data_IF_213019139294
#
_entry.id   IF_213019139294
#
_cell.length_a   1.000
_cell.length_b   1.000
_cell.length_c   1.000
_cell.angle_alpha   90.00
_cell.angle_beta   90.00
_cell.angle_gamma   90.00
#
_symmetry.space_group_name_H-M   'P 1'
#
loop_
_entity.id
_entity.type
_entity.pdbx_description
1 polymer ?
#
# COMPACT_ATOMS: atom_id res chain seq x y z
N UNK A 1 -61.29 -11.71 42.81
CA UNK A 1 -62.98 -11.05 42.55
C UNK A 1 -62.85 -10.63 41.45
N UNK A 2 -63.86 -11.25 40.71
CA UNK A 2 -64.58 -10.35 39.07
C UNK A 2 -63.44 -11.31 38.09
N UNK A 3 -64.40 -11.80 36.73
CA UNK A 3 -65.64 -12.52 36.85
C UNK A 3 -65.30 -13.51 35.48
N UNK A 4 -66.02 -14.66 35.51
CA UNK A 4 -65.97 -15.88 34.90
C UNK A 4 -67.61 -15.22 33.70
N UNK A 5 -66.99 -15.76 32.09
CA UNK A 5 -67.92 -16.64 31.36
C UNK A 5 -68.02 -16.02 30.11
N UNK A 6 -67.53 -17.20 29.42
CA UNK A 6 -68.91 -18.78 28.92
C UNK A 6 -69.66 -18.21 27.78
N UNK A 7 -68.95 -18.49 26.44
CA UNK A 7 -69.42 -19.37 25.37
C UNK A 7 -70.53 -18.90 24.75
N UNK A 8 -70.82 -19.10 23.32
CA UNK A 8 -71.65 -19.87 22.40
C UNK A 8 -71.70 -20.01 21.08
N UNK A 9 -72.26 -20.57 20.49
CA UNK A 9 -71.80 -21.05 18.69
C UNK A 9 -73.32 -20.61 18.17
N UNK A 10 -73.20 -20.61 16.93
CA UNK A 10 -73.89 -20.35 15.72
C UNK A 10 -72.98 -20.64 14.26
N UNK A 11 -74.06 -21.74 13.82
CA UNK A 11 -73.75 -22.29 12.36
C UNK A 11 -74.61 -21.80 11.34
N UNK A 12 -74.04 -21.36 10.10
CA UNK A 12 -74.26 -21.65 8.78
C UNK A 12 -75.33 -21.21 8.03
N UNK A 13 -75.56 -20.79 6.68
CA UNK A 13 -75.20 -21.93 5.18
C UNK A 13 -74.91 -20.83 4.00
N UNK A 14 -74.44 -21.88 3.50
CA UNK A 14 -74.57 -21.16 1.64
C UNK A 14 -75.31 -20.63 1.01
N UNK A 15 -74.95 -19.83 -0.38
CA UNK A 15 -75.33 -19.53 -1.18
C UNK A 15 -74.38 -19.47 -2.60
N UNK A 16 -74.81 -20.73 -3.59
CA UNK A 16 -74.68 -20.88 -4.89
C UNK A 16 -75.43 -20.08 -5.56
N UNK A 17 -74.54 -19.84 -6.61
CA UNK A 17 -75.39 -19.77 -8.11
C UNK A 17 -74.02 -19.41 -9.56
N UNK A 18 -74.32 -21.00 -10.17
CA UNK A 18 -73.83 -21.27 -11.52
C UNK A 18 -74.08 -20.14 -12.58
N UNK A 19 -73.40 -19.98 -13.61
CA UNK A 19 -74.28 -19.35 -15.01
C UNK A 19 -73.02 -18.00 -14.95
N UNK A 20 -72.10 -17.68 -16.09
CA UNK A 20 -72.29 -18.49 -17.82
C UNK A 20 -70.68 -18.55 -18.05
N UNK A 21 -70.30 -19.20 -19.03
CA UNK A 21 -68.99 -19.12 -19.98
C UNK A 21 -68.78 -17.79 -20.74
N UNK A 22 -67.87 -17.18 -20.37
CA UNK A 22 -67.18 -16.46 -21.81
C UNK A 22 -65.76 -17.00 -22.29
N UNK A 23 -65.61 -17.34 -23.63
CA UNK A 23 -64.13 -18.45 -24.22
C UNK A 23 -63.86 -16.90 -24.39
N UNK A 24 -62.60 -16.30 -24.36
CA UNK A 24 -61.90 -15.25 -24.84
C UNK A 24 -60.36 -15.98 -25.49
N UNK A 25 -60.22 -16.73 -26.50
CA UNK A 25 -59.01 -16.83 -27.02
C UNK A 25 -58.18 -15.40 -26.99
N UNK A 26 -57.33 -15.52 -26.35
CA UNK A 26 -56.15 -14.61 -26.40
C UNK A 26 -55.19 -14.98 -27.17
N UNK A 27 -54.64 -14.83 -28.10
CA UNK A 27 -53.39 -14.92 -28.85
C UNK A 27 -52.28 -14.57 -28.29
N UNK A 28 -51.66 -15.52 -27.66
CA UNK A 28 -50.47 -15.52 -26.79
C UNK A 28 -49.18 -15.08 -28.13
N UNK A 29 -48.77 -13.57 -28.75
CA UNK A 29 -47.66 -13.20 -29.51
C UNK A 29 -46.27 -12.92 -27.98
N UNK A 30 -45.74 -13.96 -28.84
CA UNK A 30 -44.08 -14.38 -27.98
C UNK A 30 -42.98 -12.71 -28.57
N UNK A 31 -43.27 -11.32 -27.57
CA UNK A 31 -42.34 -10.86 -27.63
C UNK A 31 -41.16 -11.57 -27.12
N UNK A 32 -40.24 -11.79 -27.82
CA UNK A 32 -38.47 -12.53 -27.10
C UNK A 32 -38.06 -10.93 -26.66
N UNK A 33 -38.19 -10.59 -25.44
CA UNK A 33 -37.22 -9.55 -25.23
C UNK A 33 -36.16 -10.22 -25.02
N UNK A 34 -35.29 -9.97 -25.39
CA UNK A 34 -33.71 -10.05 -25.19
C UNK A 34 -33.28 -9.52 -24.17
N UNK A 35 -32.85 -10.23 -22.75
CA UNK A 35 -31.90 -9.82 -21.97
C UNK A 35 -31.24 -9.29 -22.45
N UNK A 36 -30.58 -7.77 -21.83
CA UNK A 36 -29.26 -7.23 -22.02
C UNK A 36 -28.45 -8.10 -21.19
N UNK A 37 -27.41 -8.54 -22.36
CA UNK A 37 -25.98 -9.37 -21.29
C UNK A 37 -25.84 -8.64 -20.65
N UNK A 38 -25.25 -8.85 -19.60
CA UNK A 38 -24.28 -8.37 -18.41
C UNK A 38 -22.65 -8.05 -18.68
N UNK A 39 -22.63 -6.72 -19.19
CA UNK A 39 -21.55 -6.27 -19.95
C UNK A 39 -20.39 -7.12 -18.85
N UNK A 40 -19.78 -7.88 -19.21
CA UNK A 40 -18.52 -8.43 -18.94
C UNK A 40 -17.38 -7.39 -18.56
N UNK A 41 -17.48 -7.80 -16.64
CA UNK A 41 -16.43 -6.81 -15.76
C UNK A 41 -15.10 -6.73 -16.45
N UNK A 42 -14.67 -5.69 -17.38
CA UNK A 42 -13.32 -5.53 -17.35
C UNK A 42 -12.59 -6.16 -16.39
N UNK A 43 -11.71 -7.32 -16.77
CA UNK A 43 -11.46 -8.35 -16.02
C UNK A 43 -10.73 -7.81 -15.53
N UNK A 44 -10.00 -7.97 -13.98
CA UNK A 44 -9.15 -7.17 -13.14
C UNK A 44 -7.84 -7.85 -13.96
N UNK A 45 -6.68 -6.77 -13.69
CA UNK A 45 -5.56 -6.55 -14.45
C UNK A 45 -4.50 -7.90 -14.36
N UNK A 46 -4.24 -8.96 -14.76
CA UNK A 46 -3.42 -10.37 -14.23
C UNK A 46 -1.92 -9.78 -13.79
N UNK A 47 -1.46 -10.92 -12.74
CA UNK A 47 0.01 -10.39 -12.46
C UNK A 47 1.30 -10.64 -13.60
N UNK A 48 2.09 -10.11 -13.83
CA UNK A 48 3.28 -9.36 -14.40
C UNK A 48 3.63 -11.25 -14.80
N UNK A 49 4.26 -11.46 -15.86
CA UNK A 49 5.02 -12.49 -16.09
C UNK A 49 6.48 -13.03 -15.71
N UNK A 50 6.83 -11.80 -15.87
CA UNK A 50 8.58 -11.93 -15.83
C UNK A 50 8.69 -12.65 -13.98
N UNK A 51 10.25 -12.12 -13.61
CA UNK A 51 10.73 -12.50 -12.49
C UNK A 51 10.14 -11.94 -11.26
N UNK A 52 9.70 -10.36 -11.43
CA UNK A 52 9.31 -9.97 -10.01
C UNK A 52 7.98 -10.17 -10.29
N UNK A 53 6.92 -10.46 -11.00
CA UNK A 53 5.69 -11.46 -10.72
C UNK A 53 4.47 -10.02 -9.51
N UNK A 54 4.73 -8.81 -9.98
CA UNK A 54 3.80 -7.61 -9.83
C UNK A 54 2.84 -8.17 -10.00
N UNK A 55 1.34 -7.86 -9.01
CA UNK A 55 0.36 -8.58 -8.75
C UNK A 55 -0.67 -7.56 -7.99
N UNK A 56 -1.58 -7.49 -8.83
CA UNK A 56 -2.70 -6.12 -8.60
C UNK A 56 -3.65 -6.24 -7.35
N UNK A 57 -3.38 -5.52 -6.69
CA UNK A 57 -4.67 -5.66 -5.12
C UNK A 57 -5.87 -5.03 -5.37
N UNK A 58 -6.66 -5.53 -6.05
CA UNK A 58 -7.82 -4.86 -6.12
C UNK A 58 -8.72 -4.06 -5.09
N UNK A 59 -8.47 -4.72 -4.06
CA UNK A 59 -8.90 -4.16 -3.30
C UNK A 59 -8.44 -3.35 -2.01
N UNK A 60 -6.88 -3.25 -2.25
CA UNK A 60 -5.97 -2.05 -2.05
C UNK A 60 -5.96 -1.47 -3.47
N UNK A 61 -6.56 -0.19 -3.96
CA UNK A 61 -6.29 0.39 -5.51
C UNK A 61 -5.41 1.50 -4.93
N UNK A 62 -4.50 1.81 -6.19
CA UNK A 62 -3.63 2.72 -6.27
C UNK A 62 -3.96 4.52 -5.93
N UNK A 63 -3.24 4.52 -4.28
CA UNK A 63 -3.52 6.00 -4.32
C UNK A 63 -3.10 7.39 -4.78
N UNK A 64 -2.51 6.50 -6.14
CA UNK A 64 -2.54 7.23 -7.45
C UNK A 64 -2.60 6.71 -8.42
N UNK A 65 -2.93 7.09 -9.89
CA UNK A 65 -3.55 6.06 -10.86
C UNK A 65 -1.83 5.98 -11.67
N UNK A 66 -1.50 4.59 -11.44
CA UNK A 66 -0.31 3.95 -12.34
C UNK A 66 -0.58 2.60 -12.97
N UNK A 67 0.09 2.02 -13.67
CA UNK A 67 0.12 0.58 -14.07
C UNK A 67 1.12 -0.35 -13.21
N UNK A 68 1.28 -1.16 -13.55
CA UNK A 68 1.90 -2.30 -13.04
C UNK A 68 3.53 -2.06 -13.83
N UNK A 69 4.60 -2.03 -13.14
CA UNK A 69 6.11 -2.37 -13.89
C UNK A 69 6.10 -3.27 -14.87
N UNK A 70 6.85 -2.97 -15.82
CA UNK A 70 7.47 -3.89 -17.22
C UNK A 70 8.34 -4.91 -16.34
N UNK A 71 7.80 -6.20 -16.52
CA UNK A 71 8.23 -7.15 -16.40
C UNK A 71 9.17 -7.95 -16.52
N UNK A 72 10.38 -8.04 -17.53
CA UNK A 72 10.97 -8.88 -18.57
C UNK A 72 11.46 -10.18 -18.18
N UNK A 73 11.55 -11.03 -19.29
CA UNK A 73 12.09 -12.23 -18.54
C UNK A 73 13.31 -12.42 -17.88
N UNK A 74 14.34 -11.19 -17.72
CA UNK A 74 15.36 -10.46 -16.65
C UNK A 74 15.24 -9.11 -16.94
N UNK A 75 15.13 -9.46 -15.38
CA UNK A 75 15.23 -8.01 -14.81
C UNK A 75 17.08 -7.77 -14.75
N UNK A 76 16.43 -6.04 -14.88
CA UNK A 76 18.47 -5.77 -14.62
C UNK A 76 18.42 -6.13 -13.32
N UNK A 77 19.65 -7.36 -12.72
CA UNK A 77 20.21 -7.47 -11.67
C UNK A 77 21.89 -6.83 -11.10
N UNK A 78 22.42 -5.92 -12.31
CA UNK A 78 23.56 -5.74 -11.53
C UNK A 78 23.85 -4.09 -11.87
N UNK A 79 24.89 -3.89 -11.39
CA UNK A 79 25.28 -2.11 -11.46
C UNK A 79 24.46 -1.11 -10.24
N UNK A 80 24.31 -0.07 -10.19
CA UNK A 80 23.85 0.97 -9.50
C UNK A 80 23.06 2.07 -9.90
N UNK A 81 21.65 2.68 -9.83
CA UNK A 81 21.19 4.04 -10.41
C UNK A 81 21.66 5.06 -8.90
N UNK A 82 21.48 6.03 -9.97
CA UNK A 82 21.23 7.17 -8.71
C UNK A 82 20.05 7.70 -9.09
N UNK A 83 19.19 8.31 -7.47
CA UNK A 83 18.12 8.67 -7.89
C UNK A 83 18.30 10.26 -6.80
N UNK A 84 17.42 10.88 -7.21
CA UNK A 84 17.77 12.29 -5.64
C UNK A 84 16.05 12.31 -5.83
N UNK A 85 15.73 12.16 -4.51
CA UNK A 85 14.19 12.98 -4.02
C UNK A 85 14.69 14.36 -3.43
N UNK A 86 13.90 15.29 -4.39
CA UNK A 86 14.13 16.56 -4.16
C UNK A 86 12.97 16.93 -2.82
N UNK A 87 12.90 17.15 -2.25
CA UNK A 87 12.64 17.39 -1.24
C UNK A 87 12.43 18.94 -0.93
N UNK A 88 11.64 19.73 -0.15
CA UNK A 88 11.42 21.15 0.29
C UNK A 88 12.46 21.81 1.28
N UNK A 89 12.94 20.53 2.01
CA UNK A 89 13.98 20.99 3.21
C UNK A 89 15.58 20.56 2.58
N UNK A 90 15.53 20.07 1.61
CA UNK A 90 16.92 19.69 0.48
C UNK A 90 16.83 18.32 -0.31
N UNK A 91 17.75 18.28 -1.45
CA UNK A 91 17.90 16.72 -1.77
C UNK A 91 18.13 15.76 -1.32
N UNK A 92 17.64 14.76 -1.61
CA UNK A 92 18.14 13.26 -1.02
C UNK A 92 18.74 12.38 -1.87
N UNK A 93 20.17 12.69 -2.36
CA UNK A 93 20.57 11.96 -3.42
C UNK A 93 20.23 10.21 -2.86
N UNK A 94 20.17 9.36 -3.73
CA UNK A 94 19.92 8.19 -3.23
C UNK A 94 20.89 6.91 -4.56
N UNK A 95 21.91 6.03 -4.30
CA UNK A 95 22.21 5.26 -4.77
C UNK A 95 21.23 4.32 -4.52
N UNK A 96 21.11 3.51 -5.62
CA UNK A 96 19.97 2.08 -5.60
C UNK A 96 20.37 1.05 -6.25
N UNK A 97 20.90 -0.42 -5.73
CA UNK A 97 21.65 -1.33 -5.88
C UNK A 97 20.52 -2.44 -6.56
N UNK A 98 20.90 -2.53 -7.91
CA UNK A 98 19.89 -3.72 -8.77
C UNK A 98 20.88 -4.92 -8.25
N UNK A 99 21.73 -5.07 -7.77
CA UNK A 99 22.03 -6.51 -7.56
C UNK A 99 21.89 -6.86 -6.00
N UNK A 100 21.66 -5.71 -5.22
CA UNK A 100 20.87 -6.47 -3.71
C UNK A 100 18.99 -7.14 -3.54
N UNK A 101 18.44 -6.03 -4.76
CA UNK A 101 16.97 -6.18 -4.60
C UNK A 101 16.68 -5.26 -6.41
N UNK A 102 16.82 -6.46 -7.64
CA UNK A 102 15.98 -5.98 -8.51
C UNK A 102 15.25 -5.69 -8.66
N UNK A 103 14.10 -6.06 -8.73
CA UNK A 103 12.75 -6.15 -8.29
C UNK A 103 12.36 -4.54 -7.99
N UNK A 104 12.49 -4.62 -6.40
CA UNK A 104 12.37 -3.42 -5.79
C UNK A 104 12.87 -2.17 -6.79
N UNK A 105 13.97 -1.90 -6.92
CA UNK A 105 14.69 -0.83 -7.52
C UNK A 105 13.93 -0.59 -9.22
N UNK A 106 13.20 -1.85 -9.61
CA UNK A 106 12.40 -1.81 -10.97
C UNK A 106 11.32 -1.03 -10.54
N UNK A 107 10.47 -1.66 -9.42
CA UNK A 107 9.53 -1.14 -9.14
C UNK A 107 9.08 0.69 -8.80
N UNK A 108 10.77 0.81 -7.91
CA UNK A 108 10.99 2.37 -7.40
C UNK A 108 11.17 3.51 -8.90
N UNK A 109 11.77 2.75 -9.91
CA UNK A 109 12.02 3.71 -10.87
C UNK A 109 10.56 3.85 -11.65
N UNK A 110 10.00 2.62 -12.14
CA UNK A 110 9.01 2.72 -12.45
C UNK A 110 7.86 3.83 -11.99
N UNK A 111 7.67 3.91 -10.67
CA UNK A 111 6.85 4.77 -9.62
C UNK A 111 7.42 5.87 -9.98
N UNK A 112 9.01 6.31 -9.86
CA UNK A 112 9.81 7.55 -10.32
C UNK A 112 9.29 8.32 -11.61
N UNK A 113 8.85 7.46 -12.70
CA UNK A 113 9.22 7.90 -13.96
C UNK A 113 7.57 7.99 -14.37
N UNK A 114 6.72 7.55 -13.81
CA UNK A 114 5.34 8.00 -13.71
C UNK A 114 4.56 9.05 -12.52
N UNK A 115 6.04 9.48 -12.30
CA UNK A 115 5.83 10.57 -10.86
C UNK A 115 4.87 10.41 -9.62
N UNK A 116 4.60 9.13 -9.66
CA UNK A 116 3.64 8.44 -8.39
C UNK A 116 4.39 9.13 -7.21
N UNK A 117 5.66 9.60 -7.03
CA UNK A 117 6.15 10.31 -5.72
C UNK A 117 6.38 11.35 -5.75
N UNK A 118 5.68 12.50 -6.90
CA UNK A 118 5.54 13.66 -6.99
C UNK A 118 4.83 14.31 -6.15
N UNK A 119 4.94 15.62 -5.41
CA UNK A 119 4.35 16.11 -4.43
C UNK A 119 3.72 15.15 -3.09
N UNK A 120 4.28 14.22 -2.70
CA UNK A 120 3.93 12.77 -1.35
C UNK A 120 4.81 13.64 -0.40
N UNK A 121 3.77 13.52 0.84
CA UNK A 121 4.64 13.52 2.36
C UNK A 121 5.53 12.27 2.45
N UNK A 122 6.25 12.68 3.28
CA UNK A 122 7.04 11.08 4.35
C UNK A 122 6.13 11.32 5.67
N UNK A 123 5.39 10.54 5.74
CA UNK A 123 4.04 10.51 6.75
C UNK A 123 4.47 10.15 8.09
N UNK A 124 5.82 9.62 8.30
CA UNK A 124 5.80 8.70 9.62
C UNK A 124 7.95 9.14 9.26
N UNK A 125 7.99 9.88 10.98
CA UNK A 125 9.23 9.89 11.25
C UNK A 125 9.33 8.95 12.74
N UNK A 126 10.32 7.56 13.36
CA UNK A 126 10.14 7.59 14.48
C UNK A 126 11.78 7.83 14.74
N UNK A 127 12.03 7.82 16.30
CA UNK A 127 13.18 8.05 17.34
C UNK A 127 13.35 7.36 18.13
N UNK A 128 12.38 6.62 18.26
CA UNK A 128 12.99 4.67 19.17
C UNK A 128 14.85 4.62 19.01
N UNK A 129 15.44 3.82 20.79
CA UNK A 129 16.36 3.42 20.33
C UNK A 129 16.88 2.77 19.32
N UNK A 130 15.87 1.97 18.90
CA UNK A 130 15.68 0.79 18.01
C UNK A 130 15.27 0.99 16.35
N UNK A 131 15.07 2.34 16.23
CA UNK A 131 13.86 2.51 15.06
C UNK A 131 13.95 4.03 14.76
N UNK A 132 14.93 4.40 14.07
CA UNK A 132 14.93 5.91 13.87
C UNK A 132 15.16 5.79 11.57
N UNK A 133 13.81 6.02 11.43
CA UNK A 133 13.87 6.03 10.33
C UNK A 133 12.84 7.18 9.82
N UNK A 134 12.77 7.56 8.49
CA UNK A 134 12.43 8.70 8.12
C UNK A 134 11.33 7.82 6.98
N UNK A 135 9.84 7.53 6.77
CA UNK A 135 8.72 6.63 6.22
C UNK A 135 8.15 7.64 4.97
N UNK A 136 8.47 7.15 4.02
CA UNK A 136 7.85 8.17 2.99
C UNK A 136 7.28 7.23 1.68
N UNK A 137 6.85 7.83 0.62
CA UNK A 137 6.01 6.90 -0.51
C UNK A 137 4.53 5.77 -0.68
N UNK A 138 3.87 6.92 0.23
CA UNK A 138 2.41 7.25 0.31
C UNK A 138 1.78 8.14 -0.41
N UNK A 139 1.66 7.84 -1.36
CA UNK A 139 0.27 9.39 -2.26
C UNK A 139 -0.57 9.61 -1.64
N UNK A 140 -1.53 9.31 -0.91
CA UNK A 140 -2.54 9.62 -0.01
C UNK A 140 -1.86 10.44 1.21
N UNK A 141 -0.93 10.24 1.97
CA UNK A 141 -0.17 10.46 2.95
C UNK A 141 -0.49 9.92 4.34
N UNK A 142 -1.45 8.78 4.47
CA UNK A 142 -2.19 8.23 5.43
C UNK A 142 -0.92 7.20 6.46
N UNK A 143 -0.39 6.64 5.29
CA UNK A 143 0.59 5.44 5.93
C UNK A 143 -0.16 4.30 5.02
N UNK A 144 -1.33 3.97 4.65
CA UNK A 144 -1.69 2.82 4.44
C UNK A 144 -1.88 2.82 2.48
N UNK A 145 -1.60 4.01 2.37
CA UNK A 145 -1.87 4.25 0.59
C UNK A 145 -0.64 3.18 0.03
N UNK A 146 -0.69 2.42 -1.51
CA UNK A 146 0.02 2.34 -2.19
C UNK A 146 0.40 2.20 -3.44
N UNK A 147 0.59 1.35 -4.34
CA UNK A 147 0.52 1.69 -5.96
C UNK A 147 -0.49 0.86 -6.40
N UNK A 148 -1.74 0.13 -6.14
CA UNK A 148 -2.63 -0.91 -6.69
C UNK A 148 -1.93 -1.98 -6.71
N UNK A 149 -0.24 -2.83 -6.64
CA UNK A 149 0.05 -3.65 -7.20
C UNK A 149 1.39 -4.05 -5.67
N UNK A 150 1.44 -5.55 -5.73
CA UNK A 150 1.89 -5.87 -4.58
C UNK A 150 3.52 -6.66 -5.47
N UNK A 151 4.70 -7.10 -4.63
CA UNK A 151 5.79 -7.86 -5.23
C UNK A 151 6.68 -8.46 -3.65
N UNK A 152 7.28 -9.51 -4.34
CA UNK A 152 7.98 -10.11 -3.28
C UNK A 152 9.02 -9.31 -2.35
N UNK A 153 9.34 -10.15 -1.50
CA UNK A 153 10.62 -9.76 -0.51
C UNK A 153 11.75 -9.90 -1.31
N UNK A 154 13.12 -9.14 -0.88
CA UNK A 154 14.06 -9.33 -1.70
C UNK A 154 14.87 -9.30 -0.50
N UNK A 155 15.10 -9.86 0.70
CA UNK A 155 15.61 -10.29 2.07
C UNK A 155 17.14 -9.55 1.65
N UNK A 156 17.67 -9.16 2.91
CA UNK A 156 19.10 -9.10 3.33
C UNK A 156 19.28 -10.07 3.83
N UNK A 157 20.90 -11.03 3.25
CA UNK A 157 21.22 -12.31 4.05
C UNK A 157 22.47 -11.89 4.75
N UNK A 158 23.07 -11.03 4.72
CA UNK A 158 24.16 -10.55 5.47
C UNK A 158 24.35 -8.95 6.26
N UNK A 159 23.32 -8.86 6.83
CA UNK A 159 23.54 -8.22 7.59
C UNK A 159 23.81 -8.33 9.02
N UNK A 160 24.96 -7.75 9.78
CA UNK A 160 25.73 -7.89 11.05
C UNK A 160 24.31 -7.84 12.17
N UNK A 161 24.56 -8.49 13.30
CA UNK A 161 23.99 -8.76 14.36
C UNK A 161 23.86 -7.30 15.02
N UNK A 162 22.39 -6.93 15.01
CA UNK A 162 22.11 -5.76 15.53
C UNK A 162 22.66 -5.07 17.70
N UNK A 163 24.51 -4.52 17.53
CA UNK A 163 24.70 -4.55 18.61
C UNK A 163 23.78 -4.43 20.07
N UNK A 164 22.83 -4.03 19.93
CA UNK A 164 21.97 -3.70 21.22
C UNK A 164 20.65 -4.31 21.22
N UNK A 165 20.73 -5.57 20.59
CA UNK A 165 19.44 -7.20 20.77
C UNK A 165 20.71 -8.16 21.09
N UNK A 166 20.32 -8.50 22.45
CA UNK A 166 20.91 -10.38 23.51
C UNK A 166 20.00 -10.78 22.26
N UNK A 167 19.19 -10.88 21.95
CA UNK A 167 18.93 -12.55 21.03
C UNK A 167 19.22 -12.92 20.34
N UNK A 168 19.60 -12.00 19.64
CA UNK A 168 20.22 -12.03 18.06
C UNK A 168 19.63 -12.28 16.82
N UNK A 169 18.35 -11.85 16.99
CA UNK A 169 17.35 -11.84 16.02
C UNK A 169 16.93 -10.66 15.12
N UNK A 170 17.31 -9.81 15.86
CA UNK A 170 17.44 -8.39 15.26
C UNK A 170 19.00 -8.02 14.44
N UNK A 171 18.57 -7.95 13.22
CA UNK A 171 19.73 -6.94 12.63
C UNK A 171 20.41 -5.59 12.34
N UNK A 172 21.73 -5.14 12.51
CA UNK A 172 21.92 -3.76 11.92
C UNK A 172 21.25 -3.35 10.80
N UNK A 173 20.19 -2.25 10.65
CA UNK A 173 19.86 -1.45 9.21
C UNK A 173 20.81 -0.12 9.62
N UNK A 174 22.44 0.04 9.31
CA UNK A 174 22.82 0.82 9.73
C UNK A 174 22.69 2.34 8.94
N UNK A 175 22.56 3.52 9.35
CA UNK A 175 22.39 4.92 8.96
C UNK A 175 22.73 4.85 7.44
N UNK A 176 21.57 5.46 6.36
CA UNK A 176 21.56 5.61 5.06
C UNK A 176 21.48 4.46 4.55
N UNK A 177 20.88 3.92 5.25
CA UNK A 177 20.18 2.38 4.60
C UNK A 177 18.89 2.97 4.07
N UNK A 178 18.44 2.37 3.10
CA UNK A 178 17.36 2.68 2.15
C UNK A 178 16.91 1.27 1.91
N UNK A 179 15.04 1.29 2.35
CA UNK A 179 14.52 -0.09 2.33
C UNK A 179 13.29 -0.08 2.17
N UNK A 180 12.32 -1.24 1.95
CA UNK A 180 10.86 -1.10 1.59
C UNK A 180 9.98 -0.88 3.48
N UNK A 181 9.05 -0.57 3.20
CA UNK A 181 8.20 -0.68 3.88
C UNK A 181 7.22 -1.41 3.48
N UNK A 182 6.61 -2.40 4.32
CA UNK A 182 5.78 -3.77 4.05
C UNK A 182 4.59 -3.76 5.15
N UNK A 183 3.46 -4.64 4.71
CA UNK A 183 2.48 -4.89 6.01
C UNK A 183 2.69 -6.37 5.93
N UNK A 184 3.26 -7.07 5.94
CA UNK A 184 4.01 -8.11 6.19
C UNK A 184 4.53 -9.23 5.32
N UNK A 185 4.94 -10.40 4.75
CA UNK A 185 6.44 -10.70 3.80
C UNK A 185 5.08 -10.96 2.44
N UNK A 186 5.85 -10.27 1.80
CA UNK A 186 5.95 -10.30 0.06
C UNK A 186 4.61 -9.26 -0.08
N UNK A 187 4.37 -8.01 0.59
CA UNK A 187 3.73 -6.96 0.26
C UNK A 187 4.38 -5.92 0.15
N UNK A 188 5.33 -5.55 -0.52
CA UNK A 188 6.02 -4.64 -1.20
C UNK A 188 4.99 -3.76 -1.97
N UNK A 189 4.80 -2.58 -1.80
CA UNK A 189 4.64 -1.52 -2.34
C UNK A 189 5.23 -0.66 -3.07
N UNK A 190 4.71 0.95 -2.26
CA UNK A 190 5.38 1.83 -2.94
C UNK A 190 6.20 3.02 -1.61
N UNK A 191 5.65 2.31 -0.68
CA UNK A 191 6.59 2.76 0.49
C UNK A 191 7.84 2.45 1.16
N UNK A 192 8.96 3.20 1.64
CA UNK A 192 10.02 2.43 1.91
C UNK A 192 10.63 4.21 3.02
N UNK A 193 11.53 3.03 3.54
CA UNK A 193 11.70 4.07 4.99
C UNK A 193 13.94 4.34 4.54
N UNK A 194 13.59 5.95 5.04
CA UNK A 194 15.29 5.96 5.13
C UNK A 194 15.77 6.55 6.47
N UNK A 195 16.61 5.37 6.98
CA UNK A 195 17.41 5.06 8.06
C UNK A 195 18.41 6.12 8.14
N UNK A 196 18.01 6.73 9.77
CA UNK A 196 18.58 8.44 9.72
C UNK A 196 19.82 7.82 11.50
N UNK A 197 19.36 6.74 11.54
CA UNK A 197 20.28 6.48 12.21
C UNK A 197 20.03 4.74 12.63
N UNK A 198 21.72 4.28 13.80
CA UNK A 198 21.55 2.97 13.33
C UNK A 198 20.24 2.52 13.95
N UNK A 199 19.87 1.23 13.65
CA UNK A 199 18.45 0.71 13.65
C UNK A 199 18.45 -0.98 13.65
N UNK A 200 17.91 -1.34 14.72
CA UNK A 200 17.51 -3.25 15.16
C UNK A 200 16.71 -3.24 14.75
N UNK A 201 16.64 -3.99 13.33
CA UNK A 201 15.00 -4.11 12.85
C UNK A 201 15.21 -6.02 12.41
N UNK A 202 14.29 -6.80 12.50
CA UNK A 202 14.30 -8.17 12.32
C UNK A 202 14.23 -8.06 10.60
N UNK A 203 15.21 -8.54 9.81
CA UNK A 203 15.55 -8.63 8.28
C UNK A 203 14.58 -8.98 7.64
N UNK A 204 13.40 -8.29 7.89
CA UNK A 204 11.93 -8.54 7.06
C UNK A 204 11.65 -7.48 5.88
N UNK A 205 12.73 -6.83 5.73
CA UNK A 205 12.55 -5.58 4.84
C UNK A 205 13.56 -5.30 3.66
N UNK A 206 13.24 -5.38 2.45
CA UNK A 206 14.55 -5.33 1.67
C UNK A 206 14.84 -3.95 0.96
N UNK A 207 16.36 -4.21 1.26
CA UNK A 207 17.45 -3.26 1.51
C UNK A 207 17.72 -3.15 -0.26
N UNK A 208 17.39 -1.60 -1.04
CA UNK A 208 17.34 -1.70 -2.38
C UNK A 208 18.52 -0.35 -2.80
N UNK A 209 18.69 0.00 -1.60
CA UNK A 209 20.23 1.30 -2.23
C UNK A 209 20.20 2.32 -0.80
N UNK A 210 20.99 2.98 -0.62
CA UNK A 210 21.44 3.90 0.11
C UNK A 210 21.59 5.10 0.06
N UNK A 211 21.41 6.00 1.07
CA UNK A 211 21.12 7.53 1.14
C UNK A 211 22.83 8.48 1.23
N UNK A 212 23.10 8.69 0.15
CA UNK A 212 24.43 9.75 0.04
C UNK A 212 24.75 10.47 1.27
N UNK A 213 25.88 10.59 1.73
CA UNK A 213 26.40 11.90 2.48
C UNK A 213 25.96 13.03 2.91
N UNK A 214 25.50 13.53 1.56
CA UNK A 214 24.49 15.21 0.84
C UNK A 214 23.21 14.77 1.62
N UNK A 215 22.95 13.41 1.20
CA UNK A 215 21.26 13.07 1.61
C UNK A 215 20.77 13.07 2.92
N UNK A 216 22.42 12.36 3.86
CA UNK A 216 21.78 12.08 5.37
C UNK A 216 21.94 13.52 6.20
N UNK A 217 22.69 14.89 5.41
CA UNK A 217 22.28 16.12 5.97
C UNK A 217 21.03 16.50 6.32
N UNK A 218 20.17 16.18 5.19
CA UNK A 218 18.64 16.61 5.20
C UNK A 218 17.98 16.12 5.96
N UNK A 219 18.42 14.34 6.31
CA UNK A 219 17.60 13.76 6.94
C UNK A 219 17.74 13.89 8.38
N UNK A 220 18.85 14.35 8.91
CA UNK A 220 19.27 15.11 10.28
C UNK A 220 18.50 16.42 10.89
N UNK A 221 18.44 17.02 9.17
CA UNK A 221 17.60 18.48 9.74
C UNK A 221 16.25 17.60 9.56
N UNK A 222 15.44 16.94 9.19
CA UNK A 222 14.32 16.23 9.65
C UNK A 222 14.32 15.70 10.81
N UNK A 223 14.96 15.12 11.34
CA UNK A 223 15.02 14.01 12.42
C UNK A 223 15.39 15.18 13.46
N UNK A 224 15.85 16.30 13.48
CA UNK A 224 16.14 17.29 14.84
C UNK A 224 15.19 17.97 14.56
N UNK A 225 14.26 18.04 13.54
CA UNK A 225 13.16 19.17 13.29
C UNK A 225 12.08 18.53 14.50
N UNK A 226 12.16 16.80 15.10
CA UNK A 226 11.17 15.97 15.85
C UNK A 226 9.75 15.45 14.52
N UNK A 227 9.21 15.13 16.07
CA UNK A 227 7.63 14.50 15.30
C UNK A 227 6.46 15.38 15.99
N UNK A 228 5.52 15.96 15.29
CA UNK A 228 4.57 16.92 15.58
C UNK A 228 3.91 16.53 16.76
N UNK A 229 3.84 17.22 17.98
CA UNK A 229 3.62 17.11 19.77
C UNK A 229 1.61 16.65 19.09
N UNK A 230 0.95 16.13 19.60
CA UNK A 230 -0.64 16.25 20.05
C UNK A 230 -1.08 16.79 22.06
N UNK A 231 -1.99 16.70 21.96
CA UNK A 231 -2.32 16.72 23.52
C UNK A 231 -1.92 15.98 24.40
N UNK A 232 -2.15 14.64 23.67
CA UNK A 232 -2.30 13.37 24.51
C UNK A 232 -0.77 12.81 24.59
N UNK A 233 -0.03 13.21 23.55
CA UNK A 233 1.39 12.91 23.46
C UNK A 233 2.46 14.34 23.10
N UNK A 234 2.79 14.82 24.49
CA UNK A 234 3.55 16.43 23.91
C UNK A 234 4.75 15.75 23.15
N UNK A 235 5.64 14.93 23.51
CA UNK A 235 6.98 14.56 23.37
C UNK A 235 6.96 12.93 22.49
N UNK A 236 6.53 12.64 21.08
CA UNK A 236 6.19 11.67 20.34
C UNK A 236 7.67 11.30 20.05
N UNK A 237 7.77 9.83 20.52
CA UNK A 237 8.89 9.46 19.28
C UNK A 237 8.10 8.47 18.08
N UNK A 238 7.35 8.55 17.48
CA UNK A 238 6.49 7.60 16.61
C UNK A 238 5.54 9.07 15.96
N UNK A 239 5.43 9.35 14.45
CA UNK A 239 4.63 9.87 14.11
C UNK A 239 4.78 11.01 13.11
N UNK A 240 4.57 11.79 12.41
CA UNK A 240 3.98 13.03 11.62
C UNK A 240 5.48 13.69 12.03
N UNK A 241 6.71 14.31 11.04
CA UNK A 241 7.27 14.65 11.07
C UNK A 241 6.61 16.31 11.36
N UNK A 242 7.77 17.07 12.43
CA UNK A 242 7.30 18.47 12.57
C UNK A 242 7.45 19.70 11.28
N UNK A 243 8.29 18.85 11.24
CA UNK A 243 9.19 19.42 9.74
C UNK A 243 8.42 18.66 8.87
N UNK A 244 7.07 19.28 8.22
CA UNK A 244 6.46 18.78 6.61
C UNK A 244 7.68 18.19 5.49
N UNK A 245 7.94 17.22 5.12
CA UNK A 245 8.62 16.82 4.13
C UNK A 245 8.06 16.24 3.62
N UNK A 246 7.80 17.19 2.21
CA UNK A 246 7.25 16.94 1.32
C UNK A 246 8.40 16.40 -0.08
N UNK A 247 8.60 15.63 -0.81
CA UNK A 247 8.73 15.24 -2.29
C UNK A 247 8.33 15.49 -3.14
N UNK A 248 8.69 16.70 -3.98
CA UNK A 248 8.59 17.76 -4.79
C UNK A 248 8.48 17.07 -5.73
N UNK A 249 9.56 15.92 -5.93
CA UNK A 249 9.90 15.33 -7.34
C UNK A 249 11.09 14.22 -7.14
N UNK A 250 10.72 12.98 -7.96
CA UNK A 250 11.96 12.20 -7.70
C UNK A 250 12.71 12.62 -9.14
N UNK A 251 13.90 12.59 -9.34
CA UNK A 251 15.06 12.09 -10.67
C UNK A 251 15.51 10.91 -10.64
N UNK A 252 15.80 10.85 -12.12
CA UNK A 252 16.47 9.06 -11.86
C UNK A 252 17.50 9.66 -12.92
N UNK A 253 18.82 8.80 -12.99
CA UNK A 253 20.14 9.30 -13.54
C UNK A 253 20.38 7.91 -13.62
N UNK A 254 20.70 7.30 -15.47
CA UNK A 254 20.97 6.42 -15.84
C UNK A 254 22.70 6.27 -16.03
#
# INVERSE_FOLDING_TARGET
MREDNVVQHHRQPARTWLRQALVVTAAAALLSVAAPSPARAEGEPAPTTGPCQYTPTPDEPAARPVSLPRDPRHTPDRGTVTAVLRTNLGPIPLVLDRAAAPCTVQSFLHLARHRFYDRTICHRLTAYPTLKVLQCGDPSGTGSGGPGYRYRDELPTDLPPAPTDPTGVRRLYARGVLAMANAGPDTNGSQFFLVYGDSALRPNYSIFGHVTSRGLATLDRVAAGGITPTAEDPAPVDGTPALRTEIRKVRTHR
#
